data_IF_441349505980
#
_entry.id   IF_441349505980
#
_cell.length_a   1.000
_cell.length_b   1.000
_cell.length_c   1.000
_cell.angle_alpha   90.00
_cell.angle_beta   90.00
_cell.angle_gamma   90.00
#
_symmetry.space_group_name_H-M   'P 1'
#
loop_
_entity.id
_entity.type
_entity.pdbx_description
1 polymer ?
#
# COMPACT_ATOMS: atom_id res chain seq x y z
N UNK A 1 -3.54 -5.63 -10.24
CA UNK A 1 -3.47 -5.84 -8.60
C UNK A 1 -4.29 -4.54 -8.45
N UNK A 2 -5.31 -4.07 -6.93
CA UNK A 2 -5.73 -3.09 -6.35
C UNK A 2 -4.44 -3.27 -5.34
N UNK A 3 -3.72 -2.00 -5.37
CA UNK A 3 -3.22 -1.76 -3.90
C UNK A 3 -3.40 -0.58 -3.33
N UNK A 4 -3.86 -1.10 -1.99
CA UNK A 4 -4.70 -0.32 -0.79
C UNK A 4 -3.55 0.41 0.16
N UNK A 5 -3.04 1.47 -0.09
CA UNK A 5 -2.32 2.54 1.03
C UNK A 5 -2.77 2.59 2.25
N UNK A 6 -2.28 2.45 3.35
CA UNK A 6 -2.61 3.36 4.42
C UNK A 6 -3.04 4.65 4.78
N UNK A 7 -3.80 5.51 5.56
CA UNK A 7 -3.66 7.08 5.63
C UNK A 7 -2.42 6.91 6.74
N UNK A 8 -1.70 8.48 7.17
CA UNK A 8 -0.37 8.68 7.78
C UNK A 8 0.76 7.98 7.28
N UNK A 9 1.65 8.13 6.97
CA UNK A 9 3.19 7.56 6.68
C UNK A 9 3.41 6.79 8.08
N UNK A 10 2.90 7.07 9.44
CA UNK A 10 3.33 6.15 10.38
C UNK A 10 2.15 5.53 11.16
N UNK A 11 1.61 5.03 10.10
CA UNK A 11 0.60 3.74 10.44
C UNK A 11 0.90 2.33 9.54
N UNK A 12 0.24 1.31 9.95
CA UNK A 12 0.96 -0.01 9.15
C UNK A 12 -0.50 -0.73 8.91
N UNK A 13 -0.48 -1.62 8.28
CA UNK A 13 -1.71 -2.77 7.81
C UNK A 13 -1.35 -3.83 8.77
N UNK A 14 -1.65 -4.25 9.99
CA UNK A 14 -1.32 -5.00 11.28
C UNK A 14 -1.79 -6.41 10.26
N UNK A 15 -0.40 -7.70 10.84
CA UNK A 15 -1.21 -8.64 10.49
C UNK A 15 -2.16 -9.67 11.61
N UNK A 16 -3.06 -9.16 10.60
CA UNK A 16 -4.96 -9.56 11.44
C UNK A 16 -5.53 -9.14 10.51
N UNK A 17 -6.95 -9.20 10.99
CA UNK A 17 -7.97 -9.12 10.11
C UNK A 17 -8.27 -7.54 9.93
N UNK A 18 -7.85 -7.27 8.09
CA UNK A 18 -8.12 -5.85 7.46
C UNK A 18 -9.37 -6.07 6.99
N UNK A 19 -10.51 -6.33 7.49
CA UNK A 19 -11.76 -6.29 7.24
C UNK A 19 -12.36 -5.43 7.64
N UNK A 20 -12.69 -4.11 7.53
CA UNK A 20 -13.93 -2.52 7.79
C UNK A 20 -14.76 -2.71 6.55
N UNK A 21 -16.02 -2.51 7.19
CA UNK A 21 -16.96 -1.45 6.63
C UNK A 21 -16.04 -0.71 5.90
N UNK A 22 -15.78 0.09 5.95
CA UNK A 22 -14.74 1.48 4.50
C UNK A 22 -13.92 0.49 4.03
N UNK A 23 -13.29 -0.54 4.28
CA UNK A 23 -12.47 -1.36 2.77
C UNK A 23 -13.18 -1.87 2.43
N UNK A 24 -12.49 -1.55 1.00
CA UNK A 24 -12.93 -2.37 0.03
C UNK A 24 -12.27 -3.57 -0.61
N UNK A 25 -11.10 -4.03 0.42
CA UNK A 25 -10.24 -5.11 -0.52
C UNK A 25 -10.80 -6.38 -0.29
N UNK A 26 -11.68 -7.10 0.17
CA UNK A 26 -12.71 -8.10 0.68
C UNK A 26 -13.39 -7.76 -0.86
N UNK A 27 -14.48 -7.03 -1.24
CA UNK A 27 -15.01 -6.35 -2.18
C UNK A 27 -14.31 -6.36 -3.41
N UNK A 28 -13.25 -6.36 -3.89
CA UNK A 28 -12.50 -6.29 -4.88
C UNK A 28 -11.72 -7.87 -5.41
N UNK A 29 -11.11 -8.60 -3.97
CA UNK A 29 -11.20 -9.90 -4.06
C UNK A 29 -11.76 -10.46 -4.54
N UNK A 30 -13.47 -10.91 -3.88
CA UNK A 30 -14.84 -11.46 -4.51
C UNK A 30 -15.02 -11.27 -6.03
N UNK A 31 -14.30 -9.82 -6.19
CA UNK A 31 -14.76 -9.45 -8.23
C UNK A 31 -13.34 -10.04 -9.22
N UNK A 32 -12.67 -10.85 -8.20
CA UNK A 32 -11.55 -11.51 -9.12
C UNK A 32 -10.00 -10.40 -9.00
N UNK A 33 -9.90 -9.63 -8.28
CA UNK A 33 -8.78 -8.87 -8.18
C UNK A 33 -7.70 -9.40 -7.43
N UNK A 34 -6.79 -9.50 -7.71
CA UNK A 34 -5.41 -9.01 -6.49
C UNK A 34 -5.37 -8.18 -5.44
N UNK A 35 -5.45 -7.96 -4.20
CA UNK A 35 -5.46 -6.85 -3.51
C UNK A 35 -3.80 -6.82 -3.16
N UNK A 36 -3.64 -5.61 -2.55
CA UNK A 36 -2.19 -5.40 -2.09
C UNK A 36 -2.13 -4.27 -0.89
N UNK A 37 -1.84 -4.78 0.37
CA UNK A 37 -1.73 -3.84 1.42
C UNK A 37 -0.65 -3.42 1.85
N UNK A 38 0.19 -2.51 1.65
CA UNK A 38 1.63 -2.35 1.71
C UNK A 38 2.38 -1.91 2.86
N UNK A 39 3.18 -2.03 4.01
CA UNK A 39 3.83 -1.57 4.85
C UNK A 39 5.21 -1.04 4.00
N UNK A 40 5.44 -0.06 4.01
CA UNK A 40 6.29 0.81 3.01
C UNK A 40 7.20 1.46 4.03
N UNK A 41 8.45 2.18 4.12
CA UNK A 41 9.23 3.07 4.42
C UNK A 41 8.98 4.17 5.36
N UNK A 42 8.70 4.03 6.55
CA UNK A 42 7.87 4.89 7.07
C UNK A 42 6.73 4.55 8.16
N UNK A 43 6.05 3.52 7.40
CA UNK A 43 5.25 2.74 8.16
C UNK A 43 6.02 2.04 9.45
N UNK A 44 4.77 2.08 10.86
CA UNK A 44 5.22 1.58 11.92
C UNK A 44 5.25 0.03 12.00
N UNK A 45 4.91 -0.34 13.14
CA UNK A 45 5.58 -1.73 13.36
C UNK A 45 6.84 -2.45 13.02
N UNK A 46 7.64 -1.81 12.66
CA UNK A 46 9.51 -2.23 12.32
C UNK A 46 10.31 -1.11 13.35
N UNK A 47 10.17 -0.83 13.82
CA UNK A 47 10.81 -0.25 14.51
C UNK A 47 11.20 1.72 14.58
N UNK A 48 11.71 2.14 15.18
CA UNK A 48 11.72 3.88 15.51
C UNK A 48 12.70 4.12 14.17
N UNK A 49 13.97 3.75 13.81
CA UNK A 49 14.24 4.38 12.48
C UNK A 49 13.77 3.90 10.97
N UNK A 50 13.01 2.75 10.94
CA UNK A 50 12.00 2.40 9.27
C UNK A 50 10.94 3.39 9.82
N UNK A 51 10.61 3.60 11.00
CA UNK A 51 9.60 4.39 10.81
C UNK A 51 10.05 5.86 10.80
N UNK A 52 11.02 6.33 10.90
CA UNK A 52 11.17 7.51 10.76
C UNK A 52 12.28 8.05 9.33
N UNK A 53 12.36 6.42 8.39
CA UNK A 53 13.28 6.53 7.54
C UNK A 53 12.56 7.57 6.17
N UNK A 54 11.26 8.13 6.02
CA UNK A 54 10.73 9.28 5.22
C UNK A 54 10.33 10.54 5.58
N UNK A 55 10.79 10.46 6.93
CA UNK A 55 10.94 11.88 7.49
C UNK A 55 11.45 13.32 7.07
N UNK A 56 11.03 14.37 6.33
CA UNK A 56 11.83 15.58 5.30
C UNK A 56 12.27 15.05 3.68
N UNK A 57 11.28 13.54 3.44
CA UNK A 57 10.92 13.21 1.91
C UNK A 57 10.28 13.02 1.55
N UNK A 58 8.95 13.06 1.72
CA UNK A 58 7.47 13.38 1.37
C UNK A 58 7.04 13.05 0.15
N UNK A 59 6.73 11.93 -0.18
CA UNK A 59 6.48 11.09 -1.32
C UNK A 59 7.30 11.12 -2.33
N UNK A 60 8.86 11.06 -1.66
CA UNK A 60 9.72 10.26 -2.31
C UNK A 60 9.84 9.05 -2.03
N UNK A 61 10.97 8.18 -1.43
CA UNK A 61 11.76 7.46 -1.83
C UNK A 61 10.30 5.99 -0.81
N UNK A 62 8.95 6.38 -0.18
CA UNK A 62 8.23 5.89 0.27
C UNK A 62 7.66 5.32 -0.74
N UNK A 63 7.24 6.49 -2.28
CA UNK A 63 6.50 5.74 -3.07
C UNK A 63 6.85 4.67 -4.31
N UNK A 64 8.12 5.13 -4.16
CA UNK A 64 8.39 3.95 -4.74
C UNK A 64 8.34 2.81 -4.58
N UNK A 65 8.82 2.58 -2.83
CA UNK A 65 8.33 1.25 -2.16
C UNK A 65 7.03 0.62 -2.58
N UNK A 66 5.87 1.38 -2.85
CA UNK A 66 4.72 0.84 -3.09
C UNK A 66 4.71 0.28 -4.46
N UNK A 67 5.77 1.28 -5.69
CA UNK A 67 5.88 0.84 -6.92
C UNK A 67 6.34 -0.66 -6.89
N UNK A 68 7.35 -0.58 -6.70
CA UNK A 68 8.48 -2.03 -6.36
C UNK A 68 7.74 -3.55 -5.57
N UNK A 69 6.69 -2.92 -4.76
CA UNK A 69 5.91 -3.91 -4.43
C UNK A 69 4.61 -4.50 -5.29
N UNK A 70 4.54 -3.69 -6.41
CA UNK A 70 3.41 -3.50 -7.12
C UNK A 70 4.20 -4.56 -8.65
N UNK A 71 5.42 -4.48 -9.00
CA UNK A 71 6.73 -4.80 -9.90
C UNK A 71 6.63 -6.11 -9.32
N UNK A 72 6.81 -6.36 -7.98
CA UNK A 72 7.40 -7.68 -7.51
C UNK A 72 5.90 -8.58 -7.69
N UNK A 73 4.93 -8.30 -7.49
CA UNK A 73 3.47 -9.00 -7.80
C UNK A 73 3.12 -8.86 -9.03
N UNK A 74 4.13 -8.64 -10.19
CA UNK A 74 3.60 -8.24 -11.28
C UNK A 74 4.89 -9.42 -11.82
N UNK A 75 5.90 -9.53 -11.71
CA UNK A 75 7.14 -10.69 -11.59
C UNK A 75 6.48 -12.18 -11.48
N UNK A 76 6.12 -11.64 -10.16
CA UNK A 76 5.46 -13.19 -9.75
C UNK A 76 4.08 -13.60 -9.79
N UNK A 77 3.64 -12.99 -11.06
CA UNK A 77 2.57 -13.53 -11.92
C UNK A 77 1.19 -13.10 -11.19
N UNK A 78 1.30 -12.75 -9.58
CA UNK A 78 -0.45 -12.70 -9.04
C UNK A 78 -0.85 -10.68 -9.82
N UNK A 79 0.14 -10.53 -10.31
CA UNK A 79 -1.01 -9.46 -11.06
C UNK A 79 -0.27 -9.11 -12.45
N UNK A 80 -1.32 -8.58 -13.10
CA UNK A 80 -1.50 -8.29 -14.51
C UNK A 80 -0.92 -6.73 -14.90
N UNK A 81 0.14 -6.35 -15.51
CA UNK A 81 0.41 -4.97 -15.90
C UNK A 81 -0.56 -4.55 -15.95
N UNK A 82 -1.04 -4.83 -17.44
CA UNK A 82 -2.31 -3.94 -17.85
C UNK A 82 -3.08 -3.38 -17.24
N UNK A 83 -3.31 -3.95 -15.78
CA UNK A 83 -4.81 -4.01 -15.02
C UNK A 83 -4.02 -3.53 -13.11
N UNK A 84 -3.83 -2.49 -13.05
CA UNK A 84 -3.12 -2.05 -11.99
C UNK A 84 -3.95 -0.93 -11.43
N UNK A 85 -4.16 -0.89 -10.19
CA UNK A 85 -5.44 0.13 -9.96
C UNK A 85 -4.23 0.60 -8.19
N UNK A 86 -5.07 1.54 -7.67
CA UNK A 86 -4.29 1.97 -6.76
C UNK A 86 -5.39 3.06 -5.77
N UNK A 87 -5.52 3.12 -4.57
CA UNK A 87 -6.38 3.84 -3.67
C UNK A 87 -6.17 3.42 -2.29
N UNK A 88 -6.37 5.06 -1.27
CA UNK A 88 -6.36 4.67 -0.41
C UNK A 88 -6.76 6.54 0.61
N UNK A 89 -6.67 6.55 1.62
CA UNK A 89 -7.35 7.44 2.61
C UNK A 89 -6.36 8.63 2.89
N UNK A 90 -6.48 9.72 3.42
CA UNK A 90 -5.44 10.40 3.64
C UNK A 90 -4.29 10.39 3.14
N UNK A 91 -2.72 10.05 3.54
CA UNK A 91 -1.56 9.87 3.13
C UNK A 91 -1.74 8.84 2.23
N UNK A 92 -2.09 7.84 1.90
CA UNK A 92 -2.43 6.76 0.64
C UNK A 92 -3.35 7.53 -0.27
N UNK A 93 -3.84 8.54 0.16
CA UNK A 93 -4.90 9.32 -1.26
C UNK A 93 -3.57 10.38 -1.73
N UNK A 94 -2.78 10.97 -0.77
CA UNK A 94 -1.94 11.67 -1.04
C UNK A 94 -1.30 10.85 -2.11
N UNK A 95 -0.63 9.35 -1.95
CA UNK A 95 -0.21 8.51 -3.09
C UNK A 95 -0.18 8.53 -4.10
N UNK A 96 -2.34 8.01 -3.96
CA UNK A 96 -2.85 7.54 -5.24
C UNK A 96 -3.17 8.81 -6.20
N UNK A 97 -2.62 10.24 -5.83
CA UNK A 97 -3.00 11.14 -6.63
C UNK A 97 -1.52 11.88 -6.99
N UNK A 98 -0.39 11.22 -6.52
CA UNK A 98 0.90 11.96 -6.88
C UNK A 98 1.36 11.31 -8.24
#
# INVERSE_FOLDING_TARGET
VITIVHGGPEAHYDNGWLTDYSDAGQVGAAEGYAVFYPNYRGSTGRGLEFAMSSQGDLAGAEFDDIVDGVDHLIEMGLADEDKVGVTGGSYGGYATAW
#
